data_IF_081348310997
#
_entry.id   IF_081348310997
#
_cell.length_a   1.000
_cell.length_b   1.000
_cell.length_c   1.000
_cell.angle_alpha   90.00
_cell.angle_beta   90.00
_cell.angle_gamma   90.00
#
_symmetry.space_group_name_H-M   'P 1'
#
loop_
_entity.id
_entity.type
_entity.pdbx_description
1 polymer ?
#
# COMPACT_ATOMS: atom_id res chain seq x y z
N UNK A 1 -22.21 -6.92 -3.94
CA UNK A 1 -21.20 -8.22 -3.90
C UNK A 1 -20.58 -8.04 -2.28
N UNK A 2 -20.63 -9.27 -1.49
CA UNK A 2 -19.68 -9.30 -0.18
C UNK A 2 -18.04 -8.91 -0.80
N UNK A 3 -17.35 -8.74 -0.28
CA UNK A 3 -16.34 -8.60 -0.04
C UNK A 3 -15.25 -10.02 -0.24
N UNK A 4 -15.88 -10.86 0.51
CA UNK A 4 -15.01 -12.09 0.53
C UNK A 4 -15.41 -13.06 -1.09
N UNK A 5 -16.49 -12.78 -1.66
CA UNK A 5 -16.54 -13.16 -3.20
C UNK A 5 -15.81 -12.03 -3.98
N UNK A 6 -15.99 -10.98 -3.51
CA UNK A 6 -15.18 -10.08 -4.55
C UNK A 6 -13.01 -10.14 -4.35
N UNK A 7 -12.78 -10.40 -3.36
CA UNK A 7 -11.52 -11.01 -3.14
C UNK A 7 -11.14 -12.42 -3.73
N UNK A 8 -11.86 -13.64 -3.54
CA UNK A 8 -11.95 -14.73 -4.33
C UNK A 8 -12.58 -14.54 -5.82
N UNK A 9 -13.36 -13.79 -6.32
CA UNK A 9 -13.15 -13.43 -7.89
C UNK A 9 -12.61 -12.39 -8.42
N UNK A 10 -11.46 -11.90 -7.70
CA UNK A 10 -10.73 -10.59 -8.24
C UNK A 10 -11.61 -9.57 -9.18
N UNK A 11 -12.56 -9.67 -8.33
CA UNK A 11 -13.58 -8.23 -8.82
C UNK A 11 -12.89 -6.68 -9.11
N UNK A 12 -12.66 -6.40 -9.56
CA UNK A 12 -11.67 -4.78 -9.98
C UNK A 12 -13.06 -3.85 -9.80
N UNK A 13 -14.43 -4.30 -10.60
CA UNK A 13 -15.51 -3.33 -9.94
C UNK A 13 -15.70 -2.84 -8.65
N UNK A 14 -15.54 -3.56 -7.57
CA UNK A 14 -16.06 -3.92 -6.55
C UNK A 14 -14.97 -2.45 -5.76
N UNK A 15 -13.51 -3.32 -5.79
CA UNK A 15 -12.73 -2.62 -5.49
C UNK A 15 -12.25 -1.41 -5.92
N UNK A 16 -12.07 -0.99 -7.49
CA UNK A 16 -12.77 0.47 -8.12
C UNK A 16 -13.72 1.30 -7.40
N UNK A 17 -14.76 1.01 -6.90
CA UNK A 17 -16.05 1.83 -6.27
C UNK A 17 -15.58 1.59 -4.70
N UNK A 18 -15.06 0.57 -4.02
CA UNK A 18 -13.90 1.05 -2.69
C UNK A 18 -13.10 1.81 -2.73
N UNK A 19 -11.85 2.16 -3.54
CA UNK A 19 -11.32 2.88 -3.48
C UNK A 19 -11.89 4.71 -4.20
N UNK A 20 -13.06 4.64 -4.70
CA UNK A 20 -13.77 5.72 -4.66
C UNK A 20 -14.06 6.29 -3.83
N UNK A 21 -14.88 5.60 -2.97
CA UNK A 21 -15.71 6.01 -1.59
C UNK A 21 -14.44 6.49 -0.62
N UNK A 22 -13.21 5.36 -0.70
CA UNK A 22 -12.55 5.72 0.36
C UNK A 22 -11.62 7.72 0.31
N UNK A 23 -11.33 7.24 -1.01
CA UNK A 23 -10.28 8.55 -1.37
C UNK A 23 -8.98 8.26 -1.18
N UNK A 24 -7.82 8.70 -2.30
CA UNK A 24 -6.17 8.07 -2.30
C UNK A 24 -5.64 8.44 -0.70
N UNK A 25 -5.96 9.59 -0.45
CA UNK A 25 -5.54 9.78 1.06
C UNK A 25 -6.08 9.27 2.02
N UNK A 26 -6.61 8.57 2.20
CA UNK A 26 -7.32 7.81 3.10
C UNK A 26 -6.11 6.23 2.93
N UNK A 27 -6.44 5.82 1.57
CA UNK A 27 -5.87 4.61 1.00
C UNK A 27 -4.22 4.65 1.79
N UNK A 28 -3.84 6.30 1.32
CA UNK A 28 -2.02 6.09 1.23
C UNK A 28 -1.82 6.21 3.09
N UNK A 29 -2.91 6.39 4.10
CA UNK A 29 -2.65 6.97 5.27
C UNK A 29 -2.44 5.03 6.29
N UNK A 30 -3.37 4.32 5.60
CA UNK A 30 -3.34 2.85 5.91
C UNK A 30 -2.77 1.70 5.22
N UNK A 31 -1.91 2.26 4.01
CA UNK A 31 -1.06 1.84 3.63
C UNK A 31 0.23 1.84 4.12
N UNK A 32 0.23 2.96 4.63
CA UNK A 32 2.07 3.14 5.31
C UNK A 32 1.45 3.06 6.64
N UNK A 33 0.80 2.68 7.68
CA UNK A 33 0.34 1.97 8.64
C UNK A 33 0.87 0.21 8.57
N UNK A 34 0.68 -0.14 7.59
CA UNK A 34 1.29 -1.78 7.46
C UNK A 34 2.64 -1.28 6.72
N UNK A 35 3.15 -0.54 6.50
CA UNK A 35 4.66 -0.64 6.20
C UNK A 35 5.24 -0.18 4.82
N UNK A 36 4.19 -0.10 3.80
CA UNK A 36 4.46 0.69 2.50
C UNK A 36 4.23 1.60 2.92
N UNK A 37 5.64 2.22 1.60
CA UNK A 37 6.23 3.82 1.45
C UNK A 37 7.31 3.66 2.46
N UNK A 38 7.71 2.56 3.58
CA UNK A 38 8.94 2.93 4.48
C UNK A 38 10.21 1.88 4.27
N UNK A 39 11.02 2.35 5.06
CA UNK A 39 12.10 1.66 5.10
C UNK A 39 11.96 0.69 6.32
N UNK A 40 11.52 -0.72 5.90
CA UNK A 40 11.20 -1.36 6.61
C UNK A 40 12.67 -2.23 8.05
N UNK A 41 14.08 -2.12 7.03
CA UNK A 41 14.94 -2.66 7.37
C UNK A 41 16.12 -1.68 8.02
N UNK A 42 15.53 -0.84 8.15
CA UNK A 42 16.06 0.53 8.76
C UNK A 42 17.58 0.37 9.46
N UNK A 43 17.97 -0.85 9.94
CA UNK A 43 19.37 -0.79 10.66
C UNK A 43 19.72 -1.18 9.87
N UNK A 44 19.46 -2.35 9.22
CA UNK A 44 20.44 -3.76 8.59
C UNK A 44 20.55 -3.62 6.74
N UNK A 45 19.81 -2.61 6.40
CA UNK A 45 20.10 -2.39 4.75
C UNK A 45 20.04 -1.37 4.00
N UNK A 46 20.98 -0.53 3.83
CA UNK A 46 21.17 0.77 3.30
C UNK A 46 20.40 1.22 1.91
N UNK A 47 20.32 0.13 1.33
CA UNK A 47 20.01 0.06 -0.26
C UNK A 47 18.52 -0.34 -0.15
N UNK A 48 17.57 0.14 1.04
CA UNK A 48 16.57 -0.80 1.13
C UNK A 48 15.64 0.24 -0.02
N UNK A 49 14.73 0.20 -0.73
CA UNK A 49 13.51 0.94 -1.39
C UNK A 49 12.25 0.66 -0.61
N UNK A 50 12.02 2.51 -0.55
CA UNK A 50 10.93 2.40 -0.15
C UNK A 50 9.64 2.34 -0.87
N UNK A 51 9.98 1.97 -2.11
CA UNK A 51 8.62 2.13 -3.03
C UNK A 51 8.09 3.75 -2.86
N UNK A 52 6.79 3.63 -3.46
CA UNK A 52 6.03 5.10 -3.73
C UNK A 52 4.51 4.41 -3.23
N UNK A 53 3.86 5.42 -2.40
CA UNK A 53 2.70 4.95 -1.48
C UNK A 53 1.91 6.45 -1.90
N UNK A 54 0.91 6.59 -3.01
CA UNK A 54 0.77 7.76 -3.80
C UNK A 54 -0.65 8.56 -3.05
N UNK A 55 -0.21 10.08 -3.08
CA UNK A 55 -1.31 10.38 -2.14
C UNK A 55 -1.85 11.70 -3.14
N UNK A 56 -2.68 12.66 -3.07
CA UNK A 56 -2.77 14.42 -3.53
C UNK A 56 -0.82 15.15 -3.26
N UNK A 57 -0.68 15.41 -2.18
CA UNK A 57 0.24 15.66 -2.00
C UNK A 57 1.80 15.64 -2.59
N UNK A 58 1.70 13.83 -2.74
CA UNK A 58 2.65 13.66 -3.55
C UNK A 58 2.69 13.68 -4.92
N UNK A 59 1.55 13.67 -5.19
CA UNK A 59 1.68 13.97 -6.89
C UNK A 59 1.84 15.41 -7.41
N UNK A 60 1.43 16.18 -6.05
CA UNK A 60 1.39 18.00 -6.86
C UNK A 60 3.41 18.05 -6.64
N UNK A 61 3.96 17.78 -5.38
CA UNK A 61 5.52 17.58 -5.14
C UNK A 61 6.31 16.66 -6.18
N UNK A 62 6.19 15.19 -7.15
CA UNK A 62 6.43 14.97 -7.50
C UNK A 62 6.43 15.21 -9.29
N UNK A 63 5.39 15.33 -9.51
CA UNK A 63 4.76 15.34 -10.83
C UNK A 63 4.60 16.69 -11.13
N UNK A 64 3.90 17.63 -9.93
CA UNK A 64 3.43 18.80 -10.11
C UNK A 64 1.88 19.21 -10.96
N UNK A 65 1.71 18.01 -11.15
CA UNK A 65 -0.10 18.15 -11.43
C UNK A 65 -0.94 17.75 -10.14
N UNK A 66 -2.29 17.94 -10.36
CA UNK A 66 -3.10 17.47 -9.40
C UNK A 66 -3.58 16.35 -9.92
N UNK A 67 -4.47 15.53 -8.72
CA UNK A 67 -4.17 13.90 -8.76
C UNK A 67 -6.05 13.97 -9.25
N UNK A 68 -6.16 13.27 -9.94
CA UNK A 68 -7.26 12.33 -10.97
C UNK A 68 -7.86 11.67 -10.18
N UNK A 69 -9.37 11.82 -9.73
CA UNK A 69 -10.53 10.79 -9.41
C UNK A 69 -10.13 9.15 -10.24
N UNK A 70 -9.34 9.02 -11.73
CA UNK A 70 -9.52 8.17 -12.39
C UNK A 70 -8.18 7.36 -11.33
N UNK A 71 -6.94 8.10 -11.18
CA UNK A 71 -6.05 7.65 -10.32
C UNK A 71 -6.18 7.05 -9.14
N UNK A 72 -7.23 7.15 -8.53
CA UNK A 72 -7.61 6.73 -7.18
C UNK A 72 -8.14 5.48 -7.42
N UNK A 73 -9.02 5.13 -8.37
CA UNK A 73 -9.50 3.83 -9.14
C UNK A 73 -8.89 3.27 -9.47
N UNK A 74 -7.51 3.28 -10.01
CA UNK A 74 -6.70 2.26 -10.76
C UNK A 74 -5.66 1.75 -8.97
N UNK A 75 -5.66 2.91 -8.34
CA UNK A 75 -4.33 2.70 -7.34
C UNK A 75 -5.59 1.48 -6.42
N UNK A 76 -6.95 2.22 -6.29
CA UNK A 76 -7.52 0.48 -5.23
C UNK A 76 -7.34 -0.57 -6.16
N UNK A 77 -6.86 -0.85 -7.37
CA UNK A 77 -6.35 -2.32 -7.62
C UNK A 77 -5.20 -2.53 -7.51
N UNK A 78 -4.36 -2.00 -6.92
CA UNK A 78 -2.69 -1.92 -7.23
C UNK A 78 -1.96 -1.38 -8.26
N UNK A 79 -2.42 -0.81 -9.00
CA UNK A 79 -2.43 -0.13 -10.44
C UNK A 79 -1.28 1.01 -10.26
N UNK A 80 -1.36 2.13 -11.27
CA UNK A 80 -1.07 3.23 -11.65
C UNK A 80 0.44 3.67 -10.71
N UNK A 81 0.61 4.31 -9.71
CA UNK A 81 1.67 4.94 -9.42
C UNK A 81 2.24 4.32 -7.69
N UNK A 82 1.55 3.78 -7.42
CA UNK A 82 1.54 2.39 -6.46
C UNK A 82 3.23 1.87 -6.64
N UNK A 83 4.18 1.72 -6.29
CA UNK A 83 5.49 1.16 -5.64
C UNK A 83 5.93 -0.12 -4.65
N UNK A 84 5.34 -1.43 -4.48
CA UNK A 84 5.63 -1.85 -3.54
C UNK A 84 7.56 -2.52 -3.26
N UNK A 85 7.80 -3.12 -2.39
CA UNK A 85 8.86 -4.47 -2.60
C UNK A 85 8.00 -5.38 -2.09
N UNK A 86 9.04 -6.29 -2.55
CA UNK A 86 7.90 -7.74 -1.74
C UNK A 86 8.04 -8.19 -0.17
N UNK A 87 9.41 -7.86 0.22
CA UNK A 87 9.48 -7.40 1.80
C UNK A 87 8.14 -6.51 2.46
N UNK A 88 7.69 -5.39 1.52
CA UNK A 88 6.88 -4.89 2.38
C UNK A 88 5.46 -5.15 2.43
N UNK A 89 5.11 -6.43 1.24
CA UNK A 89 3.69 -7.01 0.69
C UNK A 89 3.70 -8.12 1.56
N UNK A 90 4.89 -8.55 2.21
CA UNK A 90 4.86 -9.56 3.16
C UNK A 90 4.62 -9.41 4.64
N UNK A 91 5.49 -8.26 5.04
CA UNK A 91 4.89 -7.63 6.00
C UNK A 91 3.75 -7.08 6.77
N UNK A 92 3.14 -6.72 5.34
CA UNK A 92 1.50 -6.38 5.20
C UNK A 92 0.86 -7.45 5.08
N UNK A 93 1.00 -8.38 4.99
CA UNK A 93 -0.22 -9.62 4.75
C UNK A 93 0.04 -10.22 5.97
N UNK A 94 1.40 -10.29 6.35
CA UNK A 94 1.28 -11.05 8.11
C UNK A 94 1.14 -10.21 9.02
N UNK A 95 0.83 -8.77 9.05
CA UNK A 95 0.11 -7.80 9.72
C UNK A 95 -1.31 -7.72 9.58
N UNK A 96 -1.93 -8.03 8.71
CA UNK A 96 -3.08 -8.64 8.20
C UNK A 96 -3.78 -9.90 9.10
N UNK A 97 -3.08 -11.15 8.37
CA UNK A 97 -3.06 -11.80 9.41
C UNK A 97 -2.70 -12.19 10.79
N UNK A 98 -2.34 -11.52 11.70
CA UNK A 98 -2.32 -11.42 13.01
C UNK A 98 -3.68 -10.40 13.57
N UNK A 99 -4.43 -10.26 13.17
CA UNK A 99 -5.21 -8.60 13.36
C UNK A 99 -4.91 -7.70 13.67
N UNK A 100 -4.04 -7.06 12.92
CA UNK A 100 -3.36 -5.70 12.32
C UNK A 100 -2.21 -5.18 13.42
N UNK A 101 -1.50 -5.86 14.16
CA UNK A 101 -0.72 -5.80 15.15
C UNK A 101 0.55 -5.21 14.10
N UNK A 102 1.71 -4.43 14.49
CA UNK A 102 2.95 -4.02 13.75
C UNK A 102 4.08 -5.41 14.53
N UNK A 103 4.58 -5.40 13.16
CA UNK A 103 5.24 -6.75 12.93
C UNK A 103 6.92 -6.12 12.89
N UNK A 104 7.55 -6.11 13.66
CA UNK A 104 9.25 -5.75 13.32
C UNK A 104 10.10 -7.34 12.51
N UNK A 105 10.70 -6.85 10.78
CA UNK A 105 11.25 -8.06 10.29
C UNK A 105 12.40 -8.45 11.03
N UNK A 106 12.65 -9.31 11.26
CA UNK A 106 14.13 -10.31 11.99
C UNK A 106 14.67 -11.04 10.82
N UNK A 107 15.83 -11.29 10.90
CA UNK A 107 16.57 -11.72 9.92
C UNK A 107 17.50 -12.96 11.26
N UNK A 108 18.22 -14.05 10.92
CA UNK A 108 18.92 -14.31 11.25
C UNK A 108 19.81 -14.04 12.17
N UNK A 109 20.62 -12.93 11.51
CA UNK A 109 21.53 -11.47 12.44
C UNK A 109 20.62 -11.22 13.67
N UNK A 110 19.56 -11.03 14.29
CA UNK A 110 19.00 -10.37 15.07
C UNK A 110 18.50 -11.55 16.09
N UNK A 111 18.86 -13.05 15.61
CA UNK A 111 18.46 -14.24 16.33
C UNK A 111 19.58 -13.79 17.46
#
# INVERSE_FOLDING_TARGET
>A
MKLRNAIKQSCDIYFYEMARLLGVDRLAIIAKRYGLGSNILKDLYFDEKKGVVPNTFWKKNAIGKSWYLGETVINGIGQGYIQTTPLQLCLMTAQIANGGYKIKPLSLIHI
#
